data_IF_724192180265
#
_entry.id   IF_724192180265
#
_cell.length_a   1.000
_cell.length_b   1.000
_cell.length_c   1.000
_cell.angle_alpha   90.00
_cell.angle_beta   90.00
_cell.angle_gamma   90.00
#
_symmetry.space_group_name_H-M   'P 1'
#
loop_
_entity.id
_entity.type
_entity.pdbx_description
1 polymer ?
#
# COMPACT_ATOMS: atom_id res chain seq x y z
N UNK A 1 21.50 45.11 65.01
CA UNK A 1 19.61 45.03 64.58
C UNK A 1 19.54 44.32 63.25
N UNK A 2 18.42 42.88 62.62
CA UNK A 2 17.64 42.35 63.17
C UNK A 2 18.27 41.04 62.92
N UNK A 3 17.75 39.72 63.64
CA UNK A 3 17.12 38.51 62.69
C UNK A 3 17.21 38.25 61.56
N UNK A 4 17.49 36.91 61.67
CA UNK A 4 17.17 35.38 61.65
C UNK A 4 16.69 34.65 59.63
N UNK A 5 16.34 33.42 60.09
CA UNK A 5 17.21 32.36 58.92
C UNK A 5 16.48 31.55 58.20
N UNK A 6 16.21 31.39 57.16
CA UNK A 6 15.47 30.71 56.26
C UNK A 6 15.84 30.11 54.89
N UNK A 7 15.53 29.31 54.60
CA UNK A 7 15.15 27.50 54.93
C UNK A 7 15.71 26.47 53.87
N UNK A 8 16.35 25.71 54.09
CA UNK A 8 16.56 24.41 53.40
C UNK A 8 14.67 24.17 52.50
N UNK A 9 14.92 24.16 51.17
CA UNK A 9 13.66 23.50 50.63
C UNK A 9 13.91 22.88 49.27
N UNK A 10 13.71 21.71 49.17
CA UNK A 10 13.26 20.58 48.49
C UNK A 10 14.10 20.14 47.08
N UNK A 11 14.59 19.05 47.33
CA UNK A 11 14.71 18.64 45.92
C UNK A 11 14.18 17.89 45.22
N UNK A 12 13.12 18.07 44.30
CA UNK A 12 12.25 17.82 43.38
C UNK A 12 11.88 18.42 42.40
N UNK A 13 13.38 18.08 41.20
CA UNK A 13 13.54 18.77 39.78
C UNK A 13 13.73 17.92 39.00
N UNK A 14 14.07 16.39 39.26
CA UNK A 14 14.26 15.33 38.33
C UNK A 14 13.47 14.16 37.99
N UNK A 15 12.28 14.03 38.23
CA UNK A 15 11.00 13.27 38.06
C UNK A 15 10.19 13.55 36.77
N UNK A 16 10.38 14.53 36.33
CA UNK A 16 9.65 15.26 35.23
C UNK A 16 9.85 15.17 34.18
N UNK A 17 11.29 14.65 33.66
CA UNK A 17 11.54 14.54 31.93
C UNK A 17 11.53 13.11 31.24
N UNK A 18 11.19 12.44 32.30
CA UNK A 18 11.22 10.75 31.38
C UNK A 18 9.88 10.24 30.49
N UNK A 19 8.51 10.97 31.19
CA UNK A 19 7.64 10.86 30.25
C UNK A 19 7.22 10.99 29.16
N UNK A 20 7.89 11.71 28.57
CA UNK A 20 7.47 12.22 27.12
C UNK A 20 7.87 11.34 25.91
N UNK A 21 8.26 10.40 26.24
CA UNK A 21 8.84 9.62 24.92
C UNK A 21 8.31 8.30 24.34
N UNK A 22 6.80 7.96 25.42
CA UNK A 22 6.33 6.55 25.11
C UNK A 22 4.92 7.11 24.25
N UNK A 23 4.78 8.50 23.52
CA UNK A 23 3.46 8.78 23.29
C UNK A 23 3.94 8.68 21.25
N UNK A 24 5.10 8.45 20.71
CA UNK A 24 4.98 8.40 18.94
C UNK A 24 5.10 7.36 18.73
N UNK A 25 5.27 6.06 19.43
CA UNK A 25 5.14 4.78 18.61
C UNK A 25 3.62 4.16 19.18
N UNK A 26 2.82 4.24 19.31
CA UNK A 26 1.32 4.18 19.13
C UNK A 26 0.37 4.46 17.50
N UNK A 27 0.58 5.14 16.65
CA UNK A 27 0.47 5.55 15.72
C UNK A 27 0.64 4.97 14.29
N UNK A 28 1.42 4.04 14.67
CA UNK A 28 1.70 2.55 13.52
C UNK A 28 1.36 1.61 13.73
N UNK A 29 0.63 1.50 14.77
CA UNK A 29 -0.34 0.16 15.53
C UNK A 29 -2.26 0.27 15.02
N UNK A 30 -2.49 0.79 14.12
CA UNK A 30 -3.46 0.68 13.76
C UNK A 30 -3.36 -0.55 12.88
N UNK A 31 -4.24 -1.53 13.29
CA UNK A 31 -4.47 -2.69 12.60
C UNK A 31 -5.17 -3.00 11.65
N UNK A 32 -4.84 -2.22 10.89
CA UNK A 32 -5.40 -2.46 9.09
C UNK A 32 -5.17 -4.26 8.64
N UNK A 33 -6.60 -4.65 8.13
CA UNK A 33 -6.29 -6.12 7.46
C UNK A 33 -5.65 -5.73 6.14
N UNK A 34 -4.08 -6.65 6.04
CA UNK A 34 -3.56 -6.44 5.19
C UNK A 34 -4.67 -6.85 3.95
N UNK A 35 -3.88 -6.25 2.72
CA UNK A 35 -5.15 -6.20 1.31
C UNK A 35 -4.82 -7.60 0.97
N UNK A 36 -6.00 -7.62 0.33
CA UNK A 36 -6.56 -9.30 -0.71
C UNK A 36 -5.75 -9.05 -1.72
N UNK A 37 -5.30 -10.24 -2.32
CA UNK A 37 -4.05 -9.82 -3.68
C UNK A 37 -5.26 -9.21 -4.91
N UNK A 38 -6.68 -9.26 -4.66
CA UNK A 38 -7.37 -8.33 -6.12
C UNK A 38 -7.32 -7.32 -5.58
N UNK A 39 -7.97 -7.33 -3.60
CA UNK A 39 -8.00 -5.33 -3.73
C UNK A 39 -6.64 -4.60 -3.61
N UNK A 40 -5.36 -5.09 -3.83
CA UNK A 40 -3.98 -4.88 -4.00
C UNK A 40 -4.19 -4.10 -5.75
N UNK A 41 -4.80 -4.97 -6.59
CA UNK A 41 -4.28 -5.22 -8.29
C UNK A 41 -5.34 -3.78 -8.02
N UNK A 42 -6.71 -4.02 -7.47
CA UNK A 42 -7.61 -3.18 -8.04
C UNK A 42 -7.24 -1.53 -7.71
N UNK A 43 -6.90 -1.08 -6.52
CA UNK A 43 -6.09 -0.29 -5.64
C UNK A 43 -4.94 0.35 -6.40
N UNK A 44 -4.27 -0.62 -6.39
CA UNK A 44 -2.49 0.04 -6.91
C UNK A 44 -2.76 0.05 -8.50
N UNK A 45 -4.03 -0.11 -9.45
CA UNK A 45 -4.22 0.04 -11.10
C UNK A 45 -4.92 1.02 -11.10
N UNK A 46 -6.05 1.60 -9.70
CA UNK A 46 -6.71 2.68 -9.68
C UNK A 46 -7.98 2.06 -11.26
N UNK A 47 -7.96 0.73 -11.13
CA UNK A 47 -9.08 0.19 -11.68
C UNK A 47 -10.86 0.65 -10.89
N UNK A 48 -11.26 0.95 -11.94
CA UNK A 48 -12.54 2.16 -11.65
C UNK A 48 -13.80 2.03 -12.36
N UNK A 49 -13.38 1.45 -13.55
CA UNK A 49 -14.82 0.87 -14.49
C UNK A 49 -14.79 -0.98 -14.60
N UNK A 50 -16.45 -1.08 -14.20
CA UNK A 50 -17.15 -2.63 -14.27
C UNK A 50 -15.74 -3.11 -14.94
N UNK A 51 -15.79 -2.89 -16.30
CA UNK A 51 -15.06 -3.63 -16.81
C UNK A 51 -13.75 -3.97 -16.89
N UNK A 52 -12.62 -2.82 -15.66
CA UNK A 52 -11.35 -3.30 -15.58
C UNK A 52 -11.46 -3.69 -14.35
N UNK A 53 -12.24 -4.24 -13.56
CA UNK A 53 -12.66 -4.69 -12.60
C UNK A 53 -13.12 -6.21 -12.55
N UNK A 54 -13.66 -6.36 -13.52
CA UNK A 54 -13.84 -7.73 -14.96
C UNK A 54 -12.77 -8.48 -14.85
N UNK A 55 -11.52 -7.60 -15.39
CA UNK A 55 -10.27 -7.77 -16.10
C UNK A 55 -9.57 -8.05 -14.74
N UNK A 56 -9.09 -7.32 -13.96
CA UNK A 56 -8.52 -7.51 -12.60
C UNK A 56 -8.86 -8.91 -11.97
N UNK A 57 -10.28 -9.22 -12.09
CA UNK A 57 -10.90 -10.40 -11.50
C UNK A 57 -10.73 -11.88 -12.03
N UNK A 58 -11.16 -11.37 -13.13
CA UNK A 58 -10.36 -12.89 -14.19
C UNK A 58 -8.47 -12.89 -14.28
N UNK A 59 -7.74 -11.96 -13.94
CA UNK A 59 -6.59 -12.31 -13.68
C UNK A 59 -6.58 -12.97 -12.51
N UNK A 60 -7.14 -12.47 -11.74
CA UNK A 60 -6.90 -13.15 -10.73
C UNK A 60 -7.03 -14.70 -10.09
N UNK A 61 -8.46 -15.06 -10.61
CA UNK A 61 -8.42 -16.37 -10.90
C UNK A 61 -8.05 -16.87 -11.84
N UNK A 62 -7.20 -16.56 -13.21
CA UNK A 62 -6.19 -17.19 -13.84
C UNK A 62 -5.33 -17.83 -12.81
N UNK A 63 -5.10 -16.82 -12.13
CA UNK A 63 -3.66 -16.83 -11.25
C UNK A 63 -3.63 -17.90 -10.02
N UNK A 64 -5.12 -17.82 -9.62
CA UNK A 64 -5.49 -18.79 -8.22
C UNK A 64 -5.92 -20.49 -9.07
N UNK A 65 -6.03 -20.31 -10.11
CA UNK A 65 -5.91 -21.64 -10.60
C UNK A 65 -4.68 -21.94 -11.53
N UNK A 66 -3.65 -21.12 -11.04
CA UNK A 66 -2.16 -21.13 -11.63
C UNK A 66 -2.13 -21.69 -12.84
N UNK A 67 -2.62 -20.81 -13.70
CA UNK A 67 -2.47 -20.81 -15.09
C UNK A 67 -1.16 -20.03 -15.73
N UNK A 68 -1.48 -18.44 -14.93
CA UNK A 68 -1.28 -17.36 -15.27
C UNK A 68 0.21 -17.28 -13.61
N UNK A 69 1.14 -17.35 -14.18
CA UNK A 69 2.02 -16.77 -13.07
C UNK A 69 1.88 -15.68 -12.10
N UNK A 70 1.62 -15.86 -11.14
CA UNK A 70 1.40 -14.39 -10.22
C UNK A 70 2.92 -13.39 -10.07
N UNK A 71 4.20 -13.93 -10.16
CA UNK A 71 4.99 -13.43 -10.47
C UNK A 71 5.50 -12.35 -12.03
N UNK A 72 4.75 -12.98 -12.78
CA UNK A 72 4.08 -11.81 -13.88
C UNK A 72 3.34 -11.04 -13.74
N UNK A 73 2.38 -11.41 -13.22
CA UNK A 73 1.30 -10.17 -13.11
C UNK A 73 2.00 -9.60 -11.90
N UNK A 74 2.65 -9.76 -10.95
CA UNK A 74 3.31 -8.95 -10.03
C UNK A 74 4.57 -7.90 -10.52
N UNK A 75 5.44 -8.24 -11.56
CA UNK A 75 6.11 -7.41 -12.08
C UNK A 75 5.71 -6.72 -13.20
N UNK A 76 4.39 -6.98 -14.02
CA UNK A 76 3.70 -6.37 -14.75
C UNK A 76 3.07 -5.25 -13.94
N UNK A 77 2.58 -5.41 -13.22
CA UNK A 77 1.85 -4.43 -12.11
C UNK A 77 2.84 -2.87 -11.54
N UNK A 78 3.68 -3.81 -10.67
CA UNK A 78 4.81 -2.62 -10.20
C UNK A 78 5.38 -1.91 -11.96
N UNK A 79 5.16 -2.17 -13.07
CA UNK A 79 5.82 -1.46 -13.90
C UNK A 79 4.77 -1.12 -14.13
N UNK A 80 3.58 -0.85 -14.27
CA UNK A 80 2.73 -0.09 -14.84
C UNK A 80 2.60 1.12 -14.10
N UNK A 81 2.08 0.46 -12.43
CA UNK A 81 2.79 1.69 -11.47
C UNK A 81 3.73 2.95 -11.88
N UNK A 82 4.95 2.21 -12.22
CA UNK A 82 5.87 3.21 -11.89
C UNK A 82 6.12 3.83 -13.45
N UNK A 83 5.56 3.53 -14.65
CA UNK A 83 5.20 4.09 -15.87
C UNK A 83 3.76 5.04 -16.41
N UNK A 84 3.29 5.32 -15.12
CA UNK A 84 2.06 5.98 -15.08
C UNK A 84 2.80 7.36 -15.00
N UNK A 85 3.02 8.37 -15.43
CA UNK A 85 3.16 9.94 -15.26
C UNK A 85 2.77 10.75 -14.32
N UNK A 86 3.55 10.99 -13.38
CA UNK A 86 2.80 12.09 -12.10
C UNK A 86 3.47 13.57 -12.68
N UNK A 87 2.25 14.54 -12.01
CA UNK A 87 2.82 15.90 -12.01
C UNK A 87 1.64 16.39 -10.76
N UNK A 88 2.83 17.12 -9.94
CA UNK A 88 2.05 17.44 -9.09
C UNK A 88 1.78 16.70 -7.99
N UNK A 89 2.30 15.14 -7.69
CA UNK A 89 1.86 14.04 -6.51
C UNK A 89 0.62 13.53 -7.27
N UNK A 90 0.36 13.73 -8.43
CA UNK A 90 -1.23 13.17 -9.40
C UNK A 90 -0.83 12.59 -10.42
N UNK A 91 -1.13 10.74 -10.59
CA UNK A 91 -0.87 10.25 -11.71
C UNK A 91 -1.55 10.99 -12.32
N UNK A 92 -1.16 11.29 -13.70
CA UNK A 92 -1.91 11.79 -14.93
C UNK A 92 -2.69 10.39 -15.80
N UNK A 93 -2.39 9.77 -15.34
CA UNK A 93 -2.83 8.24 -16.32
C UNK A 93 -3.45 7.02 -14.97
N UNK A 94 -4.09 6.64 -15.31
CA UNK A 94 -3.96 5.33 -14.72
C UNK A 94 -3.41 3.76 -14.84
N UNK A 95 -2.67 3.46 -13.73
CA UNK A 95 -1.99 2.86 -14.32
C UNK A 95 -2.68 1.08 -15.33
N UNK A 96 -3.52 1.10 -14.68
CA UNK A 96 -4.62 0.09 -15.31
C UNK A 96 -4.75 0.23 -16.84
N UNK A 97 -4.30 1.39 -17.40
CA UNK A 97 -4.31 1.34 -18.52
C UNK A 97 -2.89 0.99 -19.48
N UNK A 98 -2.10 0.79 -18.67
CA UNK A 98 -0.67 0.27 -19.27
C UNK A 98 -0.60 -1.20 -18.90
N UNK A 99 -1.55 -1.78 -17.60
CA UNK A 99 -0.84 -3.22 -16.80
C UNK A 99 -1.60 -3.70 -17.92
N UNK A 100 -2.99 -3.57 -18.31
CA UNK A 100 -4.00 -4.79 -19.08
C UNK A 100 -3.62 -5.09 -20.75
N UNK A 101 -2.88 -3.98 -21.42
CA UNK A 101 -2.01 -4.08 -22.49
C UNK A 101 -0.92 -4.94 -22.12
N UNK A 102 -0.38 -4.67 -21.25
CA UNK A 102 0.90 -5.10 -21.12
C UNK A 102 0.73 -7.37 -20.72
N UNK A 103 0.48 -6.98 -19.96
CA UNK A 103 0.06 -8.63 -19.24
C UNK A 103 -0.92 -8.99 -20.10
N UNK A 104 -1.59 -8.87 -21.38
CA UNK A 104 -2.29 -9.59 -22.45
C UNK A 104 -1.14 -10.05 -22.86
N UNK A 105 -0.24 -9.26 -23.69
CA UNK A 105 0.36 -9.44 -24.35
C UNK A 105 1.52 -10.70 -23.60
N UNK A 106 1.88 -10.35 -23.10
CA UNK A 106 2.73 -11.31 -21.78
C UNK A 106 1.73 -12.87 -21.95
N UNK A 107 0.68 -12.65 -21.61
CA UNK A 107 0.23 -13.85 -21.76
C UNK A 107 -0.20 -14.49 -22.97
N UNK A 108 -0.20 -13.95 -23.58
CA UNK A 108 -0.72 -14.27 -25.55
C UNK A 108 0.58 -15.17 -25.52
N UNK A 109 2.32 -14.34 -25.42
CA UNK A 109 3.48 -15.33 -25.76
C UNK A 109 3.49 -16.95 -25.16
N UNK A 110 2.34 -16.65 -23.98
CA UNK A 110 2.88 -17.75 -22.88
C UNK A 110 1.65 -18.81 -23.29
N UNK A 111 0.73 -18.75 -24.56
CA UNK A 111 -0.12 -19.23 -24.67
C UNK A 111 -1.39 -19.27 -23.71
N UNK A 112 -1.10 -18.39 -22.94
CA UNK A 112 -2.32 -18.16 -21.49
C UNK A 112 -3.09 -17.27 -22.06
N UNK A 113 -4.86 -17.94 -21.64
CA UNK A 113 -5.74 -16.76 -22.16
C UNK A 113 -6.30 -16.55 -20.65
N UNK A 114 -6.09 -15.26 -20.53
CA UNK A 114 -6.75 -14.58 -19.28
C UNK A 114 -8.40 -14.35 -19.34
N UNK A 115 -9.07 -15.21 -18.33
CA UNK A 115 -10.59 -15.37 -18.32
C UNK A 115 -10.80 -15.98 -16.99
N UNK A 116 -11.99 -15.93 -16.59
CA UNK A 116 -12.66 -15.87 -15.35
C UNK A 116 -13.59 -17.66 -15.70
N UNK A 117 -13.09 -18.66 -14.85
CA UNK A 117 -14.04 -19.83 -15.16
C UNK A 117 -15.32 -18.83 -13.78
N UNK A 118 -16.30 -19.07 -14.40
CA UNK A 118 -17.64 -19.33 -13.61
C UNK A 118 -17.88 -20.44 -12.89
#
# INVERSE_FOLDING_TARGET
MTSHPIRRCIPLLIVALALSLAAGVQAARQGGKEPTYRERLVLGLQARRPSEVDFVDAVVDTVERGKLPRRLVDRTFFWARERSPERNGRKLHRPIIYFQPALTKQAEKLGIKIERDS
#
